data_IF_440845117695
#
_entry.id   IF_440845117695
#
_cell.length_a   1.000
_cell.length_b   1.000
_cell.length_c   1.000
_cell.angle_alpha   90.00
_cell.angle_beta   90.00
_cell.angle_gamma   90.00
#
_symmetry.space_group_name_H-M   'P 1'
#
loop_
_entity.id
_entity.type
_entity.pdbx_description
1 polymer ?
#
# COMPACT_ATOMS: atom_id res chain seq x y z
N UNK A 1 0.38 -8.06 -15.88
CA UNK A 1 -0.03 -6.79 -15.32
C UNK A 1 -0.03 -6.69 -13.65
N UNK A 2 0.70 -6.34 -12.93
CA UNK A 2 0.88 -6.07 -11.45
C UNK A 2 0.19 -4.69 -11.11
N UNK A 3 -0.65 -4.97 -10.08
CA UNK A 3 -1.25 -4.07 -9.45
C UNK A 3 -0.33 -3.67 -8.39
N UNK A 4 -0.30 -2.04 -8.07
CA UNK A 4 0.74 -1.69 -7.12
C UNK A 4 0.09 -0.92 -6.28
N UNK A 5 0.24 -0.35 -5.28
CA UNK A 5 -0.66 0.53 -4.28
C UNK A 5 0.49 1.73 -4.71
N UNK A 6 0.09 2.85 -4.77
CA UNK A 6 0.48 4.46 -4.49
C UNK A 6 0.08 4.88 -3.19
N UNK A 7 0.55 5.96 -2.60
CA UNK A 7 0.32 6.36 -1.35
C UNK A 7 0.65 7.55 -1.81
N UNK A 8 -0.24 8.71 -1.70
CA UNK A 8 0.59 9.93 -1.36
C UNK A 8 0.69 10.88 -0.28
N UNK A 9 1.63 11.36 0.74
CA UNK A 9 1.29 11.69 2.05
C UNK A 9 0.97 12.85 1.90
N UNK A 10 0.51 13.76 2.99
CA UNK A 10 0.05 15.37 3.13
C UNK A 10 1.38 16.26 2.84
N UNK A 11 2.52 15.59 3.00
CA UNK A 11 3.32 16.95 2.44
C UNK A 11 3.81 16.33 0.86
N UNK A 12 2.75 15.68 0.25
CA UNK A 12 2.71 15.62 -1.30
C UNK A 12 3.90 14.44 -1.53
N UNK A 13 4.81 14.19 -1.12
CA UNK A 13 5.51 13.11 -1.24
C UNK A 13 5.12 11.62 -1.62
N UNK A 14 5.17 11.06 -2.79
CA UNK A 14 4.37 10.07 -3.24
C UNK A 14 5.52 9.10 -3.61
N UNK A 15 4.54 7.69 -3.08
CA UNK A 15 5.41 6.19 -3.06
C UNK A 15 4.71 5.17 -3.87
N UNK A 16 5.07 4.31 -4.82
CA UNK A 16 4.59 3.21 -4.94
C UNK A 16 5.22 1.91 -4.73
N UNK A 17 3.99 1.03 -3.70
CA UNK A 17 4.82 0.20 -3.08
C UNK A 17 4.18 -1.23 -3.94
N UNK A 18 5.04 -2.28 -4.14
CA UNK A 18 5.23 -3.43 -4.38
C UNK A 18 4.15 -4.43 -3.84
N UNK A 19 2.93 -3.77 -3.38
CA UNK A 19 1.67 -4.63 -2.80
C UNK A 19 0.08 -4.17 -3.71
N UNK A 20 -0.54 -5.90 -3.69
CA UNK A 20 -1.72 -5.56 -4.35
C UNK A 20 -2.83 -5.28 -3.08
N UNK A 21 -2.77 -5.58 -1.83
CA UNK A 21 -3.91 -5.14 -0.49
C UNK A 21 -3.55 -4.42 0.47
N UNK A 22 -4.19 -3.33 0.89
CA UNK A 22 -4.10 -2.73 2.34
C UNK A 22 -4.89 -2.74 2.92
N UNK A 23 -4.67 -2.65 4.46
CA UNK A 23 -5.87 -3.14 5.55
C UNK A 23 -5.43 -1.40 6.85
N UNK A 24 -6.54 -0.82 6.88
CA UNK A 24 -6.36 0.21 8.18
C UNK A 24 -6.40 -0.41 9.30
N UNK A 25 -5.71 -0.25 10.38
CA UNK A 25 -5.45 -1.50 11.48
C UNK A 25 -5.89 0.04 12.77
N UNK A 26 -6.71 -0.19 13.76
CA UNK A 26 -7.11 0.51 15.10
C UNK A 26 -5.53 1.17 15.87
N UNK A 27 -4.71 0.61 15.77
CA UNK A 27 -3.51 1.32 15.99
C UNK A 27 -3.02 2.81 15.31
N UNK A 28 -3.48 3.25 14.08
CA UNK A 28 -3.50 3.88 13.40
C UNK A 28 -2.82 3.90 12.29
N UNK A 29 -2.72 2.74 12.05
CA UNK A 29 -1.32 2.52 11.08
C UNK A 29 -2.08 2.07 9.74
N UNK A 30 -1.88 2.18 8.46
CA UNK A 30 -2.22 1.46 7.42
C UNK A 30 -1.15 0.45 6.88
N UNK A 31 -1.29 -0.91 6.67
CA UNK A 31 -0.32 -1.93 6.34
C UNK A 31 -0.76 -2.50 5.47
N UNK A 32 0.61 -2.50 4.05
CA UNK A 32 0.73 -2.78 2.64
C UNK A 32 0.75 -4.21 2.57
N UNK A 33 -0.17 -4.95 1.73
CA UNK A 33 0.77 -6.35 2.27
C UNK A 33 0.93 -7.06 0.32
N UNK A 34 1.54 -7.68 -0.35
CA UNK A 34 1.34 -8.34 -1.26
C UNK A 34 0.89 -9.85 -0.32
N UNK A 35 -0.18 -10.01 -1.23
CA UNK A 35 -0.67 -11.66 -1.42
C UNK A 35 -0.57 -12.64 -2.80
N UNK A 36 0.01 -13.20 -2.56
CA UNK A 36 0.79 -14.17 -4.25
C UNK A 36 -0.84 -15.45 -4.31
N UNK A 37 -0.86 -15.84 -5.52
CA UNK A 37 -1.72 -16.21 -6.01
C UNK A 37 -2.16 -17.85 -4.38
N UNK A 38 -1.46 -18.15 -3.60
CA UNK A 38 -1.33 -19.35 -2.72
C UNK A 38 -2.03 -18.47 -1.75
N UNK A 39 -2.67 -17.49 -1.72
CA UNK A 39 -3.12 -16.54 -0.23
C UNK A 39 -2.03 -15.99 0.80
N UNK A 40 -1.13 -15.96 0.25
CA UNK A 40 0.47 -16.11 1.36
C UNK A 40 0.45 -14.05 1.26
N UNK A 41 -0.06 -13.81 2.06
CA UNK A 41 0.23 -12.49 2.05
C UNK A 41 1.78 -12.00 3.22
N UNK A 42 2.46 -11.52 2.93
CA UNK A 42 3.72 -10.89 2.91
C UNK A 42 3.84 -8.99 3.32
N UNK A 43 4.52 -8.67 4.22
CA UNK A 43 4.06 -7.59 4.71
C UNK A 43 5.37 -6.31 3.80
N UNK A 44 4.58 -5.61 3.14
CA UNK A 44 5.36 -4.68 2.27
C UNK A 44 5.90 -3.02 2.73
N UNK A 45 4.27 -2.80 3.48
CA UNK A 45 5.16 -1.23 4.14
C UNK A 45 3.86 -1.43 5.30
N UNK A 46 4.58 -0.39 6.50
CA UNK A 46 3.42 -0.19 7.76
C UNK A 46 3.61 1.71 7.83
N UNK A 47 2.47 2.08 7.27
CA UNK A 47 2.65 3.46 7.01
C UNK A 47 1.25 4.34 8.07
N UNK A 48 1.72 5.00 8.93
CA UNK A 48 0.74 5.88 9.68
C UNK A 48 -0.09 6.81 9.06
N UNK A 49 -0.94 6.41 9.44
CA UNK A 49 -2.17 7.26 8.19
C UNK A 49 -2.62 8.55 9.48
N UNK A 50 -2.04 8.76 10.04
CA UNK A 50 -2.00 10.61 10.31
C UNK A 50 -1.08 11.16 8.88
N UNK A 51 -0.03 10.48 8.50
CA UNK A 51 0.53 11.19 7.38
C UNK A 51 -0.01 10.77 5.59
N UNK A 52 -0.62 9.90 5.64
CA UNK A 52 -1.50 9.85 4.50
C UNK A 52 -2.53 10.41 4.03
N UNK A 53 -2.44 11.34 2.78
CA UNK A 53 -3.60 12.06 2.24
C UNK A 53 -4.16 10.71 1.51
N UNK A 54 -4.59 10.25 0.68
CA UNK A 54 -4.90 8.78 0.03
C UNK A 54 -3.87 8.24 -0.65
N UNK A 55 -4.79 6.96 -0.94
CA UNK A 55 -3.88 6.06 -1.63
C UNK A 55 -5.13 5.15 -2.48
N UNK A 56 -4.48 4.72 -3.33
CA UNK A 56 -4.99 4.03 -5.06
C UNK A 56 -4.27 2.81 -5.20
N UNK A 57 -4.71 2.10 -6.38
CA UNK A 57 -4.09 0.92 -7.16
C UNK A 57 -3.79 1.43 -8.08
N UNK A 58 -2.57 1.23 -8.40
CA UNK A 58 -1.57 1.45 -10.00
C UNK A 58 -1.40 -0.14 -10.70
N UNK A 59 -1.77 0.28 -12.09
CA UNK A 59 -1.62 -0.92 -12.91
C UNK A 59 -0.23 -0.41 -13.40
N UNK A 60 1.07 -1.23 -13.64
CA UNK A 60 2.66 -1.22 -13.94
C UNK A 60 2.87 -2.44 -14.81
N UNK A 61 3.32 -1.92 -15.69
CA UNK A 61 3.78 -2.57 -16.75
C UNK A 61 5.06 -2.83 -16.70
N UNK A 62 5.11 -4.15 -17.16
CA UNK A 62 6.59 -4.67 -16.72
C UNK A 62 7.73 -4.03 -17.48
#
# INVERSE_FOLDING_TARGET
MKTNIKIVFKDNTEWVFDANTFGFEEDGFCRLDFVDEEDRGSLVACVSTSEIKYSMFVEVEE
#
